data_IF_638247579555
#
_entry.id   IF_638247579555
#
_cell.length_a   1.000
_cell.length_b   1.000
_cell.length_c   1.000
_cell.angle_alpha   90.00
_cell.angle_beta   90.00
_cell.angle_gamma   90.00
#
_symmetry.space_group_name_H-M   'P 1'
#
loop_
_entity.id
_entity.type
_entity.pdbx_description
1 polymer ?
#
# COMPACT_ATOMS: atom_id res chain seq x y z
N UNK A 1 -49.73 -16.18 38.52
CA UNK A 1 -49.09 -14.94 38.39
C UNK A 1 -47.79 -14.71 37.57
N UNK A 2 -48.23 -14.74 36.36
CA UNK A 2 -47.56 -13.42 35.71
C UNK A 2 -46.36 -12.71 36.51
N UNK A 3 -45.71 -12.03 35.27
CA UNK A 3 -45.82 -11.95 33.80
C UNK A 3 -44.21 -11.31 33.39
N UNK A 4 -43.78 -11.09 32.46
CA UNK A 4 -42.92 -10.31 31.60
C UNK A 4 -41.32 -10.38 31.65
N UNK A 5 -40.93 -10.48 30.09
CA UNK A 5 -39.55 -10.06 29.69
C UNK A 5 -38.29 -10.62 29.95
N UNK A 6 -38.07 -11.84 29.22
CA UNK A 6 -37.31 -11.13 27.63
C UNK A 6 -37.11 -12.70 26.55
N UNK A 7 -37.29 -12.20 25.63
CA UNK A 7 -37.79 -13.01 24.09
C UNK A 7 -36.83 -12.86 23.46
N UNK A 8 -36.19 -13.86 22.26
CA UNK A 8 -35.06 -13.78 21.38
C UNK A 8 -33.89 -13.23 21.40
N UNK A 9 -32.85 -13.56 21.25
CA UNK A 9 -32.13 -13.62 20.44
C UNK A 9 -30.98 -15.11 20.14
N UNK A 10 -31.48 -15.60 18.95
CA UNK A 10 -30.82 -17.13 18.00
C UNK A 10 -30.32 -16.42 16.51
N UNK A 11 -29.38 -16.86 16.47
CA UNK A 11 -28.62 -16.79 14.81
C UNK A 11 -28.29 -14.86 14.83
N UNK A 12 -27.30 -15.14 14.43
CA UNK A 12 -26.20 -14.48 13.52
C UNK A 12 -25.18 -15.17 13.99
N UNK A 13 -25.07 -16.31 12.91
CA UNK A 13 -23.43 -16.86 12.76
C UNK A 13 -23.32 -16.23 10.98
N UNK A 14 -21.85 -14.94 12.37
CA UNK A 14 -20.78 -14.75 11.35
C UNK A 14 -20.07 -15.35 10.56
N UNK A 15 -20.37 -15.98 9.41
CA UNK A 15 -19.42 -16.87 8.29
C UNK A 15 -18.76 -15.54 7.75
N UNK A 16 -17.68 -15.48 8.46
CA UNK A 16 -16.35 -14.83 7.87
C UNK A 16 -15.56 -15.17 6.38
N UNK A 17 -16.77 -15.19 5.30
CA UNK A 17 -16.50 -15.58 3.68
C UNK A 17 -15.37 -14.86 4.04
N UNK A 18 -14.24 -14.70 4.16
CA UNK A 18 -13.01 -14.10 3.72
C UNK A 18 -12.54 -13.72 1.96
N UNK A 19 -13.67 -13.66 1.69
CA UNK A 19 -13.34 -13.30 0.39
C UNK A 19 -12.40 -12.70 -0.42
N UNK A 20 -11.25 -12.94 -0.64
CA UNK A 20 -10.31 -11.82 -1.53
C UNK A 20 -10.42 -11.25 -2.44
N UNK A 21 -9.75 -10.07 -1.74
CA UNK A 21 -10.01 -8.46 -2.69
C UNK A 21 -9.41 -9.32 -4.05
N UNK A 22 -10.03 -8.63 -4.91
CA UNK A 22 -9.98 -8.68 -6.95
C UNK A 22 -8.59 -7.88 -6.69
N UNK A 23 -7.81 -7.54 -8.01
CA UNK A 23 -7.44 -6.99 -8.41
C UNK A 23 -7.62 -5.17 -8.58
N UNK A 24 -8.80 -5.11 -8.27
CA UNK A 24 -9.98 -3.72 -8.21
C UNK A 24 -10.16 -3.90 -7.02
N UNK A 25 -11.00 -3.11 -6.36
CA UNK A 25 -11.40 -3.19 -5.10
C UNK A 25 -12.60 -2.20 -4.99
N UNK A 26 -13.59 -2.32 -4.06
CA UNK A 26 -14.72 -1.52 -3.69
C UNK A 26 -13.77 -0.34 -2.65
N UNK A 27 -13.31 0.95 -3.40
CA UNK A 27 -12.93 2.13 -2.73
C UNK A 27 -13.76 3.07 -1.71
N UNK A 28 -14.85 3.39 -2.50
CA UNK A 28 -15.75 4.52 -2.06
C UNK A 28 -17.04 3.97 -2.51
N UNK A 29 -18.04 4.17 -1.64
CA UNK A 29 -19.71 4.40 -1.76
C UNK A 29 -20.52 5.61 -1.16
N UNK A 30 -21.28 5.63 -2.13
CA UNK A 30 -22.03 7.38 -1.60
C UNK A 30 -23.47 6.77 -1.97
N UNK A 31 -24.11 5.94 -1.43
CA UNK A 31 -25.56 5.45 -0.98
C UNK A 31 -26.11 7.01 -0.80
N UNK A 32 -26.01 7.96 -0.29
CA UNK A 32 -27.26 9.29 -0.23
C UNK A 32 -26.90 10.72 -0.76
N UNK A 33 -26.91 10.96 -1.88
CA UNK A 33 -27.07 12.05 -2.55
C UNK A 33 -27.80 12.89 -2.20
N UNK A 34 -27.09 14.18 -1.77
CA UNK A 34 -27.75 15.50 -1.40
C UNK A 34 -27.93 16.50 -2.13
N UNK A 35 -27.08 15.84 -3.28
CA UNK A 35 -27.28 16.61 -4.95
C UNK A 35 -27.59 16.27 -6.20
N UNK A 36 -27.93 16.59 -7.32
CA UNK A 36 -28.26 15.92 -8.40
C UNK A 36 -27.56 15.24 -9.07
N UNK A 37 -26.36 14.42 -8.29
CA UNK A 37 -25.09 14.06 -9.00
C UNK A 37 -25.79 12.49 -8.99
N UNK A 38 -26.89 11.66 -8.10
CA UNK A 38 -27.15 10.44 -7.94
C UNK A 38 -26.16 9.88 -6.48
N UNK A 39 -26.11 8.40 -6.51
CA UNK A 39 -25.48 7.87 -6.06
C UNK A 39 -23.99 7.23 -6.78
N UNK A 40 -23.43 6.73 -6.38
CA UNK A 40 -22.03 6.18 -6.76
C UNK A 40 -21.28 5.43 -6.03
N UNK A 41 -20.49 4.40 -6.65
CA UNK A 41 -19.02 3.43 -6.22
C UNK A 41 -18.23 3.91 -6.62
N UNK A 42 -17.23 4.29 -6.36
CA UNK A 42 -16.25 4.06 -7.00
C UNK A 42 -14.70 2.95 -6.68
N UNK A 43 -14.44 2.33 -7.48
CA UNK A 43 -13.40 1.32 -7.87
C UNK A 43 -12.02 2.07 -7.47
N UNK A 44 -10.70 1.04 -7.12
CA UNK A 44 -9.43 1.58 -6.84
C UNK A 44 -8.85 0.21 -7.57
N UNK A 45 -7.74 0.92 -8.39
CA UNK A 45 -6.64 -0.63 -8.60
C UNK A 45 -5.60 -0.46 -7.96
N UNK A 46 -5.46 -1.31 -6.81
CA UNK A 46 -4.00 -1.51 -6.13
C UNK A 46 -2.71 -1.91 -6.94
N UNK A 47 -3.03 -2.88 -7.53
CA UNK A 47 -2.26 -3.47 -8.63
C UNK A 47 -1.20 -2.59 -9.44
N UNK A 48 0.10 -2.84 -9.76
CA UNK A 48 1.25 -2.08 -10.68
C UNK A 48 1.06 -2.33 -11.87
N UNK A 49 -0.45 -2.42 -12.51
CA UNK A 49 -1.14 -2.39 -13.85
C UNK A 49 -2.09 -1.93 -14.54
N UNK A 50 -2.64 -1.54 -15.21
CA UNK A 50 -3.77 -1.24 -15.79
C UNK A 50 -4.73 -2.36 -15.73
N UNK A 51 -6.13 -2.54 -14.89
CA UNK A 51 -7.15 -3.48 -14.79
C UNK A 51 -8.31 -3.37 -16.47
N UNK A 52 -8.20 -3.62 -16.91
CA UNK A 52 -9.67 -3.88 -17.72
C UNK A 52 -10.77 -4.65 -17.05
N UNK A 53 -12.11 -3.91 -17.22
CA UNK A 53 -13.00 -4.02 -16.56
C UNK A 53 -14.03 -5.19 -17.02
N UNK A 54 -13.38 -6.04 -18.24
CA UNK A 54 -14.16 -6.41 -18.94
C UNK A 54 -15.10 -7.58 -18.49
N UNK A 55 -16.16 -7.89 -18.61
CA UNK A 55 -17.05 -8.75 -17.98
C UNK A 55 -17.20 -8.12 -16.34
N UNK A 56 -16.83 -7.40 -15.62
CA UNK A 56 -17.04 -7.00 -14.37
C UNK A 56 -18.12 -6.41 -13.89
N UNK A 57 -19.16 -6.68 -12.39
CA UNK A 57 -19.92 -5.91 -12.65
C UNK A 57 -20.27 -5.75 -11.32
N UNK A 58 -21.06 -4.52 -11.02
CA UNK A 58 -21.16 -4.18 -9.80
C UNK A 58 -22.89 -4.64 -9.01
N UNK A 59 -23.06 -4.94 -7.84
CA UNK A 59 -24.76 -5.44 -7.81
C UNK A 59 -24.56 -4.92 -6.28
N UNK A 60 -26.13 -4.39 -6.40
CA UNK A 60 -26.49 -4.32 -4.09
C UNK A 60 -27.10 -5.24 -3.87
N UNK A 61 -27.05 -5.57 -2.63
CA UNK A 61 -27.77 -6.63 -1.81
C UNK A 61 -28.90 -7.78 -2.65
N UNK A 62 -30.03 -6.66 -3.07
CA UNK A 62 -31.01 -7.52 -3.78
C UNK A 62 -30.53 -8.09 -5.26
N UNK A 63 -29.66 -7.72 -5.47
CA UNK A 63 -28.75 -8.63 -7.05
C UNK A 63 -28.58 -7.59 -8.19
N UNK A 64 -29.19 -6.26 -7.74
CA UNK A 64 -29.52 -5.35 -9.19
C UNK A 64 -28.26 -4.71 -9.50
N UNK A 65 -28.00 -4.57 -10.49
CA UNK A 65 -26.86 -3.88 -11.03
C UNK A 65 -26.87 -2.49 -11.14
N UNK A 66 -25.96 -1.91 -10.51
CA UNK A 66 -25.26 -0.42 -10.04
C UNK A 66 -24.52 -0.22 -11.49
N UNK A 67 -24.72 0.25 -12.07
CA UNK A 67 -24.09 0.84 -13.62
C UNK A 67 -23.57 0.02 -14.09
N UNK A 68 -22.96 0.34 -15.26
CA UNK A 68 -22.12 -0.44 -16.41
C UNK A 68 -20.64 -0.19 -16.13
N UNK A 69 -19.56 -1.23 -16.24
CA UNK A 69 -18.60 -0.99 -15.96
C UNK A 69 -17.49 -1.60 -17.12
N UNK A 70 -18.84 -1.87 -18.50
CA UNK A 70 -18.03 -2.31 -19.51
C UNK A 70 -17.05 -1.06 -20.76
N UNK A 71 -16.30 -1.77 -20.75
CA UNK A 71 -14.88 -0.72 -21.76
C UNK A 71 -14.28 -0.06 -20.90
N UNK A 72 -14.07 -0.09 -19.12
CA UNK A 72 -13.76 0.99 -18.07
C UNK A 72 -12.13 -0.05 -18.06
N UNK A 73 -11.12 0.66 -18.32
CA UNK A 73 -9.40 0.25 -17.78
C UNK A 73 -9.67 1.40 -16.63
N UNK A 74 -8.94 1.10 -15.34
CA UNK A 74 -8.58 1.60 -14.28
C UNK A 74 -6.74 1.30 -14.60
N UNK A 75 -6.19 2.24 -14.98
CA UNK A 75 -4.65 2.70 -14.63
C UNK A 75 -4.07 2.13 -13.30
N UNK A 76 -2.91 1.64 -13.01
CA UNK A 76 -2.41 1.32 -11.83
C UNK A 76 -2.40 2.52 -10.48
N UNK A 77 -3.17 2.40 -9.89
CA UNK A 77 -3.03 3.74 -8.72
C UNK A 77 -4.51 4.67 -8.77
N UNK A 78 -5.35 3.93 -10.27
CA UNK A 78 -6.49 5.11 -10.57
C UNK A 78 -7.71 4.54 -9.87
N UNK A 79 -8.79 5.44 -10.36
CA UNK A 79 -9.70 5.63 -9.85
C UNK A 79 -10.98 5.04 -10.69
N UNK A 80 -11.74 4.30 -10.47
CA UNK A 80 -13.36 4.69 -11.33
C UNK A 80 -14.41 4.73 -10.77
N UNK A 81 -15.24 6.04 -11.23
CA UNK A 81 -16.44 6.15 -10.45
C UNK A 81 -17.88 5.92 -11.37
N UNK A 82 -18.79 5.02 -10.51
CA UNK A 82 -19.59 4.16 -11.04
C UNK A 82 -21.01 5.22 -10.58
N UNK A 83 -21.76 5.91 -11.25
CA UNK A 83 -22.84 6.22 -10.92
C UNK A 83 -24.32 5.72 -11.56
N UNK A 84 -25.42 5.55 -10.36
CA UNK A 84 -26.74 5.28 -10.58
C UNK A 84 -27.22 6.50 -9.90
N UNK A 85 -28.69 5.78 -9.62
CA UNK A 85 -29.64 5.97 -8.92
C UNK A 85 -31.16 5.16 -8.36
N UNK A 86 -31.20 5.48 -7.41
CA UNK A 86 -32.06 4.89 -6.30
C UNK A 86 -31.62 3.20 -6.47
N UNK A 87 -30.87 3.09 -6.26
CA UNK A 87 -29.95 1.86 -5.95
C UNK A 87 -29.73 1.27 -4.65
N UNK A 88 -28.99 1.97 -3.89
CA UNK A 88 -28.57 2.01 -2.83
C UNK A 88 -29.20 2.40 -1.49
N UNK A 89 -29.88 1.64 -0.70
CA UNK A 89 -30.98 1.50 0.40
C UNK A 89 -30.50 2.62 1.17
N UNK A 90 -30.87 3.98 2.30
CA UNK A 90 -30.72 4.87 2.85
C UNK A 90 -30.21 3.94 4.09
N UNK A 91 -31.22 2.94 4.66
CA UNK A 91 -31.36 2.24 5.89
C UNK A 91 -30.49 1.40 5.51
N UNK A 92 -29.47 1.25 5.40
CA UNK A 92 -28.88 0.00 5.35
C UNK A 92 -28.63 -0.86 3.78
N UNK A 93 -27.67 -1.22 3.19
CA UNK A 93 -27.17 -1.87 1.88
C UNK A 93 -25.96 -3.12 1.82
N UNK A 94 -25.73 -3.46 0.98
CA UNK A 94 -24.49 -4.08 0.66
C UNK A 94 -23.92 -3.26 -1.41
N UNK A 95 -22.85 -3.19 -1.87
CA UNK A 95 -22.36 -3.40 -2.81
C UNK A 95 -21.42 -4.55 -2.94
N UNK A 96 -21.58 -5.55 -4.42
CA UNK A 96 -20.72 -6.58 -4.33
C UNK A 96 -20.24 -6.45 -5.81
N UNK A 97 -19.08 -6.37 -5.78
CA UNK A 97 -18.65 -5.75 -7.48
C UNK A 97 -17.48 -7.97 -7.74
N UNK A 98 -18.10 -7.63 -8.75
CA UNK A 98 -17.89 -9.52 -8.97
C UNK A 98 -16.94 -8.86 -10.70
N UNK A 99 -15.68 -10.09 -10.29
CA UNK A 99 -14.77 -9.57 -11.30
C UNK A 99 -15.14 -10.31 -13.01
N UNK A 100 -14.43 -10.61 -14.00
CA UNK A 100 -15.06 -11.05 -15.50
C UNK A 100 -14.92 -12.53 -15.32
N UNK A 101 -14.78 -13.26 -14.60
CA UNK A 101 -15.10 -14.39 -14.47
C UNK A 101 -16.46 -14.93 -13.54
N UNK A 102 -16.75 -13.82 -12.83
CA UNK A 102 -18.09 -14.09 -12.20
C UNK A 102 -17.85 -14.26 -10.91
N UNK A 103 -17.23 -14.47 -10.52
CA UNK A 103 -16.21 -14.06 -8.83
C UNK A 103 -16.71 -13.36 -8.43
N UNK A 104 -16.36 -13.24 -6.80
CA UNK A 104 -17.07 -12.39 -5.82
C UNK A 104 -15.46 -11.57 -5.38
N UNK A 105 -15.16 -10.58 -6.15
CA UNK A 105 -13.92 -10.11 -6.10
C UNK A 105 -13.75 -8.47 -4.99
N UNK A 106 -14.85 -7.75 -4.41
CA UNK A 106 -15.06 -7.20 -3.13
C UNK A 106 -16.40 -6.92 -2.70
N UNK A 107 -16.45 -6.99 -1.29
CA UNK A 107 -17.83 -6.63 -1.01
C UNK A 107 -17.78 -5.54 0.18
N UNK A 108 -18.66 -4.44 0.40
CA UNK A 108 -19.10 -3.82 1.24
C UNK A 108 -20.56 -3.77 1.84
N UNK A 109 -20.84 -3.70 2.95
CA UNK A 109 -22.19 -3.42 3.56
C UNK A 109 -22.26 -2.54 4.71
N UNK A 110 -22.92 -1.39 4.82
CA UNK A 110 -23.60 -0.64 5.11
C UNK A 110 -24.45 -0.44 5.99
N UNK A 111 -25.00 -0.38 6.96
CA UNK A 111 -25.84 0.25 8.19
C UNK A 111 -26.96 1.10 8.14
N UNK A 112 -26.77 2.54 8.00
CA UNK A 112 -27.22 3.56 7.58
C UNK A 112 -26.53 4.38 6.91
N UNK A 113 -27.46 5.37 5.97
CA UNK A 113 -26.60 6.39 5.42
C UNK A 113 -26.73 8.00 5.75
N UNK A 114 -25.65 8.57 6.17
CA UNK A 114 -25.98 10.10 6.45
C UNK A 114 -25.72 10.84 5.02
N UNK A 115 -27.03 11.68 4.89
CA UNK A 115 -27.38 12.42 3.46
C UNK A 115 -25.59 13.01 3.57
N UNK A 116 -25.21 13.36 2.01
CA UNK A 116 -24.08 14.01 1.53
C UNK A 116 -22.87 13.41 2.35
N UNK A 117 -22.80 12.45 2.80
CA UNK A 117 -21.24 11.70 2.98
C UNK A 117 -20.90 10.02 1.98
N UNK A 118 -19.73 9.70 2.19
CA UNK A 118 -19.26 8.45 1.68
C UNK A 118 -18.90 7.64 2.85
N UNK A 119 -19.11 6.02 2.47
CA UNK A 119 -18.48 5.42 3.23
C UNK A 119 -16.92 4.97 2.40
N UNK A 120 -15.51 4.98 3.05
CA UNK A 120 -14.43 5.27 2.34
C UNK A 120 -13.43 4.22 2.73
N UNK A 121 -12.61 3.91 1.89
CA UNK A 121 -11.68 2.85 2.37
C UNK A 121 -10.15 4.02 2.65
N UNK A 122 -9.75 4.09 3.83
CA UNK A 122 -8.82 4.86 4.39
C UNK A 122 -7.54 4.33 4.85
N UNK A 123 -6.61 4.22 3.78
CA UNK A 123 -5.80 4.95 2.51
C UNK A 123 -7.22 4.19 1.53
N UNK A 124 -6.77 4.36 0.06
CA UNK A 124 -7.34 3.79 -0.67
C UNK A 124 -6.87 2.57 -1.08
N UNK A 125 -7.79 1.72 -1.13
CA UNK A 125 -7.48 -0.20 -0.69
C UNK A 125 -7.22 -0.65 0.80
N UNK A 126 -7.29 0.65 1.55
CA UNK A 126 -7.01 0.35 3.08
C UNK A 126 -8.48 -0.06 3.94
N UNK A 127 -8.01 0.26 5.06
CA UNK A 127 -10.18 -0.32 5.85
C UNK A 127 -10.84 0.45 5.52
N UNK A 128 -12.11 0.40 5.56
CA UNK A 128 -12.98 1.34 5.77
C UNK A 128 -13.18 2.07 6.88
N UNK A 129 -12.95 3.77 6.57
CA UNK A 129 -13.05 4.60 7.82
C UNK A 129 -14.33 4.11 8.87
N UNK A 130 -14.23 4.32 9.92
CA UNK A 130 -15.13 3.64 10.94
C UNK A 130 -16.34 5.23 11.07
N UNK A 131 -16.19 6.40 10.30
CA UNK A 131 -16.99 7.60 10.11
C UNK A 131 -17.23 7.83 8.78
N UNK A 132 -18.55 8.45 8.34
CA UNK A 132 -18.47 8.94 7.20
C UNK A 132 -17.90 10.10 6.47
N UNK A 133 -17.45 9.83 5.50
CA UNK A 133 -15.98 11.19 5.18
C UNK A 133 -16.86 11.84 3.73
N UNK A 134 -16.27 13.09 3.63
CA UNK A 134 -16.80 14.15 2.17
C UNK A 134 -16.97 12.95 1.35
N UNK A 135 -17.29 12.78 0.29
CA UNK A 135 -17.27 12.49 -0.78
C UNK A 135 -15.68 12.70 -1.96
N UNK A 136 -15.23 11.64 -2.18
CA UNK A 136 -14.04 12.05 -3.07
C UNK A 136 -13.35 11.78 -3.90
N UNK A 137 -14.67 11.55 -4.46
CA UNK A 137 -15.23 11.31 -6.17
C UNK A 137 -13.37 11.13 -7.08
N UNK A 138 -13.12 10.67 -7.85
CA UNK A 138 -11.83 10.48 -8.36
C UNK A 138 -10.68 10.65 -7.88
N UNK A 139 -10.73 10.63 -6.10
CA UNK A 139 -9.43 11.50 -5.84
C UNK A 139 -9.19 10.17 -4.50
N UNK A 140 -7.90 10.23 -4.17
CA UNK A 140 -7.44 9.67 -2.74
C UNK A 140 -8.40 9.95 -1.38
N UNK A 141 -8.85 8.57 -0.91
CA UNK A 141 -9.62 9.28 0.52
C UNK A 141 -9.04 9.46 1.71
N UNK A 142 -9.58 10.15 2.51
CA UNK A 142 -8.82 9.97 3.61
C UNK A 142 -9.16 11.89 4.54
N UNK A 143 -8.61 12.24 5.78
CA UNK A 143 -9.04 13.34 6.40
C UNK A 143 -8.39 14.15 5.22
N UNK A 144 -9.60 15.55 4.59
CA UNK A 144 -9.02 16.46 3.37
C UNK A 144 -7.16 17.01 3.73
N UNK A 145 -6.65 16.93 2.78
CA UNK A 145 -5.22 17.80 3.14
C UNK A 145 -5.43 19.31 2.88
N UNK A 146 -5.47 19.34 4.28
CA UNK A 146 -5.82 21.29 4.50
C UNK A 146 -4.71 22.39 4.01
N UNK A 147 -3.63 21.82 2.81
CA UNK A 147 -3.19 22.02 2.05
C UNK A 147 -3.71 22.75 0.60
N UNK A 148 -4.74 21.91 0.34
CA UNK A 148 -5.54 22.26 -0.60
C UNK A 148 -4.90 22.17 -1.81
N UNK A 149 -4.51 23.06 -2.80
CA UNK A 149 -3.72 23.15 -4.05
C UNK A 149 -1.93 23.88 -3.38
N UNK A 150 -1.33 22.74 -3.74
CA UNK A 150 0.02 22.59 -4.00
C UNK A 150 0.65 22.81 -5.78
N UNK A 151 2.22 22.88 -5.37
CA UNK A 151 2.64 22.95 -6.35
C UNK A 151 2.90 20.94 -6.91
N UNK A 152 3.06 20.93 -7.85
CA UNK A 152 3.01 19.28 -8.41
C UNK A 152 3.87 19.22 -9.63
N UNK A 153 4.10 20.30 -10.47
CA UNK A 153 5.25 19.89 -11.67
C UNK A 153 6.32 21.39 -11.86
N UNK A 154 6.88 21.37 -12.58
CA UNK A 154 7.96 22.82 -12.96
C UNK A 154 8.69 22.24 -14.04
N UNK A 155 8.39 23.09 -15.41
CA UNK A 155 9.24 22.86 -16.54
C UNK A 155 9.88 24.43 -16.54
N UNK A 156 10.94 24.85 -16.46
CA UNK A 156 11.83 25.79 -16.36
C UNK A 156 12.11 25.88 -17.93
N UNK A 157 12.28 24.91 -18.30
CA UNK A 157 13.24 24.62 -19.38
C UNK A 157 12.55 24.12 -21.22
N UNK A 158 11.11 24.06 -21.52
CA UNK A 158 10.98 23.22 -22.37
C UNK A 158 11.19 23.17 -23.65
N UNK A 159 11.50 21.94 -24.65
CA UNK A 159 11.82 21.54 -25.49
C UNK A 159 11.30 22.64 -26.84
N UNK A 160 10.16 22.95 -26.52
CA UNK A 160 9.36 23.53 -27.56
C UNK A 160 7.88 24.32 -26.41
N UNK A 161 8.01 25.40 -26.93
CA UNK A 161 6.71 26.19 -26.11
C UNK A 161 7.29 26.91 -25.14
N UNK A 162 6.42 27.17 -23.84
CA UNK A 162 6.27 28.41 -22.82
C UNK A 162 6.64 27.60 -21.91
N UNK A 163 7.67 28.31 -20.55
CA UNK A 163 8.01 27.50 -19.63
C UNK A 163 6.94 27.04 -18.84
N UNK A 164 6.44 26.50 -17.73
CA UNK A 164 5.02 26.20 -16.80
C UNK A 164 5.13 25.59 -15.20
N UNK A 165 4.60 25.80 -14.70
CA UNK A 165 4.21 25.00 -13.41
C UNK A 165 2.63 24.65 -13.09
N UNK A 166 2.53 23.03 -13.03
CA UNK A 166 1.84 23.02 -12.76
C UNK A 166 0.89 22.54 -11.11
N UNK A 167 -0.54 23.31 -10.85
CA UNK A 167 -0.49 22.78 -9.56
C UNK A 167 -1.50 21.42 -9.78
N UNK A 168 -1.75 21.14 -8.44
CA UNK A 168 -2.49 19.86 -7.99
C UNK A 168 -3.00 20.32 -6.62
N UNK A 169 -4.69 20.13 -6.39
CA UNK A 169 -5.52 19.72 -5.34
C UNK A 169 -5.67 18.94 -5.03
N UNK A 170 -4.69 18.53 -3.72
CA UNK A 170 -4.50 17.15 -3.02
C UNK A 170 -5.77 17.54 -1.66
N UNK A 171 -6.56 18.35 -1.55
CA UNK A 171 -7.57 18.18 -0.98
C UNK A 171 -8.95 17.64 -1.57
N UNK A 172 -9.76 17.51 -1.03
CA UNK A 172 -11.05 16.54 -1.31
C UNK A 172 -12.16 17.61 -1.79
N UNK A 173 -12.02 19.00 -1.73
CA UNK A 173 -12.83 20.33 -2.26
C UNK A 173 -12.21 20.75 -3.40
N UNK A 174 -13.32 21.90 -4.39
CA UNK A 174 -12.76 22.55 -5.15
C UNK A 174 -12.10 23.52 -4.10
N UNK A 175 -11.23 24.40 -4.76
CA UNK A 175 -10.26 25.06 -4.79
C UNK A 175 -10.32 26.63 -5.34
N UNK A 176 -10.91 27.87 -5.23
CA UNK A 176 -11.04 28.83 -5.64
C UNK A 176 -9.79 29.70 -5.18
N UNK A 177 -8.70 29.24 -6.28
CA UNK A 177 -7.34 30.75 -6.07
C UNK A 177 -7.81 31.82 -6.38
N UNK A 178 -8.87 32.95 -6.31
CA UNK A 178 -9.19 33.78 -6.08
C UNK A 178 -7.99 34.63 -4.74
N UNK A 179 -7.51 35.75 -5.38
CA UNK A 179 -6.81 36.46 -4.34
C UNK A 179 -5.09 35.19 -4.24
N UNK A 180 -5.32 34.61 -4.85
CA UNK A 180 -3.69 33.18 -4.40
C UNK A 180 -2.58 33.71 -5.43
N UNK A 181 -1.68 33.93 -4.88
CA UNK A 181 -0.48 34.18 -5.76
C UNK A 181 0.56 33.16 -6.11
N UNK A 182 0.99 32.80 -7.31
CA UNK A 182 2.23 32.30 -7.21
C UNK A 182 3.13 32.98 -7.88
N UNK A 183 4.86 32.81 -6.82
CA UNK A 183 6.04 33.72 -7.16
C UNK A 183 7.05 33.26 -7.11
N UNK A 184 7.92 34.01 -8.30
CA UNK A 184 9.45 33.30 -8.11
C UNK A 184 10.41 34.32 -7.33
N UNK A 185 11.40 33.78 -7.30
CA UNK A 185 12.20 34.57 -6.41
C UNK A 185 12.77 36.13 -7.44
N UNK A 186 12.45 36.50 -8.08
CA UNK A 186 12.58 37.32 -8.80
C UNK A 186 11.59 38.21 -8.73
N UNK A 187 10.93 38.02 -8.04
CA UNK A 187 9.83 39.77 -7.86
C UNK A 187 8.22 39.03 -9.15
N UNK A 188 8.44 38.16 -9.85
CA UNK A 188 7.41 37.82 -10.66
C UNK A 188 6.55 37.38 -10.05
N UNK A 189 5.09 37.65 -10.24
CA UNK A 189 3.76 36.64 -9.29
C UNK A 189 2.73 36.76 -10.34
N UNK A 190 2.45 35.36 -10.25
CA UNK A 190 1.23 35.56 -11.12
C UNK A 190 -0.26 35.56 -9.91
N UNK A 191 -1.07 36.35 -10.31
CA UNK A 191 -2.24 36.40 -9.16
C UNK A 191 -3.53 35.42 -9.91
N UNK A 192 -4.35 35.41 -9.43
CA UNK A 192 -5.75 34.66 -10.07
C UNK A 192 -7.04 35.70 -9.30
N UNK A 193 -8.02 35.80 -9.78
CA UNK A 193 -9.35 36.87 -9.55
C UNK A 193 -10.79 36.08 -9.80
N UNK A 194 -10.33 34.46 -9.67
CA UNK A 194 -11.80 33.20 -10.38
C UNK A 194 -11.02 32.55 -11.10
N UNK A 195 -10.58 31.68 -10.54
CA UNK A 195 -10.06 30.15 -11.01
C UNK A 195 -10.38 29.12 -9.87
N UNK A 196 -11.44 28.02 -10.15
CA UNK A 196 -11.05 26.71 -9.48
C UNK A 196 -10.75 25.64 -9.49
N UNK A 197 -9.77 25.07 -9.15
CA UNK A 197 -9.16 24.16 -9.19
C UNK A 197 -9.97 22.93 -8.97
N UNK A 198 -10.48 22.14 -9.02
CA UNK A 198 -11.66 20.97 -8.71
C UNK A 198 -10.60 19.97 -7.76
N UNK A 199 -11.27 19.07 -6.68
CA UNK A 199 -10.85 18.45 -5.90
C UNK A 199 -9.61 17.18 -7.13
N UNK A 200 -8.46 16.98 -6.90
CA UNK A 200 -7.89 16.04 -7.38
C UNK A 200 -7.66 16.23 -8.96
N UNK A 201 -7.66 17.67 -8.98
CA UNK A 201 -7.66 17.79 -10.48
C UNK A 201 -6.33 18.88 -10.55
N UNK A 202 -5.84 19.47 -11.83
CA UNK A 202 -4.83 20.00 -12.05
C UNK A 202 -4.80 21.11 -12.94
N UNK A 203 -4.19 22.45 -12.40
CA UNK A 203 -3.84 23.39 -13.02
C UNK A 203 -2.54 23.65 -13.56
N UNK A 204 -2.34 23.60 -15.42
CA UNK A 204 -0.98 24.16 -15.84
C UNK A 204 -1.12 25.61 -15.86
N UNK A 205 -0.25 26.32 -15.59
CA UNK A 205 -0.15 27.63 -15.68
C UNK A 205 1.24 28.05 -16.33
N UNK A 206 1.17 28.54 -17.62
CA UNK A 206 2.33 29.12 -18.67
C UNK A 206 3.15 30.38 -17.55
N UNK A 207 4.16 30.36 -18.64
CA UNK A 207 5.30 31.46 -18.13
C UNK A 207 5.91 31.68 -19.32
N UNK A 208 6.51 32.67 -19.54
CA UNK A 208 7.68 33.09 -20.68
C UNK A 208 8.90 33.89 -20.42
N UNK A 209 9.58 32.87 -20.11
CA UNK A 209 11.22 33.27 -19.48
C UNK A 209 10.95 34.29 -18.03
N UNK A 210 10.45 33.01 -17.39
CA UNK A 210 10.29 33.53 -16.13
C UNK A 210 11.09 32.59 -15.27
N UNK A 211 11.29 31.48 -15.50
CA UNK A 211 11.48 30.56 -14.79
C UNK A 211 13.51 30.16 -14.98
N UNK A 212 13.97 30.43 -14.32
CA UNK A 212 15.53 30.53 -14.15
C UNK A 212 16.25 29.47 -14.01
N UNK A 213 17.23 29.35 -15.64
CA UNK A 213 17.53 27.85 -16.03
C UNK A 213 18.64 27.42 -14.88
N UNK A 214 19.76 28.73 -14.43
CA UNK A 214 20.38 28.54 -13.41
C UNK A 214 19.91 28.55 -11.51
N UNK A 215 18.60 27.96 -11.41
CA UNK A 215 18.18 27.69 -10.48
C UNK A 215 16.75 29.08 -9.97
N UNK A 216 16.13 28.51 -9.40
CA UNK A 216 14.90 29.46 -8.72
C UNK A 216 14.08 29.10 -7.32
N UNK A 217 13.45 29.71 -6.99
CA UNK A 217 12.23 29.48 -5.96
C UNK A 217 10.54 29.57 -6.39
N UNK A 218 10.02 29.06 -6.58
CA UNK A 218 8.52 29.15 -6.74
C UNK A 218 7.84 28.85 -5.18
N UNK A 219 6.92 30.24 -4.75
CA UNK A 219 6.37 30.11 -3.83
C UNK A 219 4.70 30.13 -4.10
N UNK A 220 4.24 29.41 -3.23
CA UNK A 220 2.48 29.48 -3.90
C UNK A 220 1.96 30.01 -2.28
N UNK A 221 1.35 31.02 -2.38
CA UNK A 221 0.05 31.77 -1.59
C UNK A 221 -0.92 31.64 -1.31
N UNK A 222 -1.39 31.77 0.02
CA UNK A 222 -3.18 31.54 -0.31
C UNK A 222 -3.44 33.40 -0.27
N UNK A 223 -4.81 34.02 -0.31
CA UNK A 223 -5.60 34.62 -0.35
C UNK A 223 -4.97 35.46 1.21
N UNK A 224 -4.38 35.35 2.09
CA UNK A 224 -4.41 36.07 2.88
C UNK A 224 -2.53 36.09 2.93
N UNK A 225 -1.79 35.29 2.52
CA UNK A 225 -0.73 35.87 2.04
C UNK A 225 0.31 34.90 2.59
N UNK A 226 -0.31 33.78 3.56
CA UNK A 226 0.41 32.58 3.55
C UNK A 226 1.21 31.74 2.89
N UNK A 227 2.38 30.86 2.98
CA UNK A 227 2.89 30.17 2.54
C UNK A 227 2.08 29.33 2.18
N UNK A 228 1.25 28.51 1.36
CA UNK A 228 1.36 27.25 0.96
C UNK A 228 1.86 25.91 0.64
N UNK A 229 2.73 26.02 -0.08
CA UNK A 229 4.00 25.54 -0.78
C UNK A 229 5.07 26.41 -1.43
N UNK A 230 6.24 25.43 -0.97
CA UNK A 230 7.48 26.40 -1.97
C UNK A 230 8.40 25.30 -2.46
N UNK A 231 9.50 25.41 -3.80
CA UNK A 231 10.05 24.64 -4.28
C UNK A 231 11.18 25.52 -5.10
N UNK A 232 11.81 24.84 -4.49
CA UNK A 232 13.77 25.50 -5.27
C UNK A 232 14.34 24.38 -5.89
N UNK A 233 15.14 24.90 -7.23
CA UNK A 233 16.09 24.26 -7.95
C UNK A 233 17.33 24.88 -7.95
N UNK A 234 18.13 24.43 -8.32
CA UNK A 234 19.39 24.90 -8.64
C UNK A 234 19.92 24.98 -10.25
N UNK A 235 20.04 24.21 -10.70
CA UNK A 235 19.58 24.22 -12.85
C UNK A 235 18.74 23.65 -13.37
N UNK A 236 18.43 24.05 -14.52
CA UNK A 236 17.63 22.94 -15.06
C UNK A 236 17.88 21.84 -16.59
N UNK A 237 17.37 20.98 -16.84
CA UNK A 237 17.83 20.26 -18.04
C UNK A 237 16.53 20.56 -19.39
N UNK A 238 17.23 20.87 -20.00
CA UNK A 238 16.24 21.04 -21.27
C UNK A 238 15.06 19.66 -21.49
N UNK A 239 14.26 20.01 -21.54
CA UNK A 239 12.73 19.19 -21.82
C UNK A 239 12.16 18.04 -20.07
N UNK A 240 12.85 18.50 -19.41
CA UNK A 240 12.74 17.87 -17.97
C UNK A 240 11.77 18.46 -16.99
N UNK A 241 10.99 17.83 -16.23
CA UNK A 241 10.47 18.52 -15.12
C UNK A 241 10.75 18.47 -13.55
N UNK A 242 10.33 18.74 -12.80
CA UNK A 242 10.32 18.29 -11.35
C UNK A 242 9.08 17.61 -11.12
N UNK A 243 8.80 16.56 -10.15
CA UNK A 243 6.96 16.69 -9.92
C UNK A 243 7.33 15.80 -8.99
N UNK A 244 5.76 15.87 -8.33
CA UNK A 244 5.69 14.83 -7.09
C UNK A 244 4.68 13.58 -7.92
N UNK A 245 4.39 12.99 -7.47
CA UNK A 245 4.48 11.66 -7.95
C UNK A 245 4.12 10.61 -6.13
N UNK A 246 2.56 10.08 -6.21
CA UNK A 246 1.76 10.58 -6.43
C UNK A 246 1.23 12.01 -6.26
N UNK A 247 0.77 12.49 -7.00
CA UNK A 247 0.19 14.34 -6.99
C UNK A 247 0.08 14.47 -5.39
N UNK A 248 0.98 15.95 -5.14
CA UNK A 248 0.73 15.75 -3.47
C UNK A 248 1.86 14.87 -2.93
N UNK A 249 2.95 14.47 -3.26
CA UNK A 249 3.66 13.39 -2.96
C UNK A 249 5.34 14.06 -2.34
N UNK A 250 6.38 13.25 -2.58
CA UNK A 250 7.61 14.51 -3.02
C UNK A 250 8.17 14.65 -4.19
N UNK A 251 8.82 15.32 -4.31
CA UNK A 251 9.27 16.02 -5.08
C UNK A 251 10.37 14.87 -5.69
N UNK A 252 10.32 14.63 -7.23
CA UNK A 252 11.00 13.80 -7.99
C UNK A 252 12.02 14.61 -8.82
N UNK A 253 13.52 13.59 -9.14
CA UNK A 253 14.07 14.28 -9.82
C UNK A 253 14.02 14.67 -11.46
N UNK A 254 14.41 15.40 -12.66
CA UNK A 254 14.47 15.44 -13.61
C UNK A 254 14.33 14.23 -14.48
N UNK A 255 14.54 13.02 -13.73
CA UNK A 255 14.24 11.81 -14.58
C UNK A 255 13.27 11.41 -15.12
N UNK A 256 12.04 11.96 -15.54
CA UNK A 256 11.00 11.68 -15.77
C UNK A 256 10.30 12.50 -17.53
N UNK A 257 9.40 12.03 -18.14
CA UNK A 257 8.53 13.10 -19.11
C UNK A 257 7.30 14.01 -18.59
N UNK A 258 7.60 14.76 -19.09
CA UNK A 258 6.32 15.99 -18.47
C UNK A 258 5.21 15.51 -18.68
N UNK A 259 4.06 15.60 -17.40
CA UNK A 259 3.03 15.15 -17.74
C UNK A 259 1.77 16.17 -17.44
N UNK A 260 1.78 17.55 -18.21
CA UNK A 260 0.64 18.69 -18.22
C UNK A 260 -1.08 18.17 -18.07
N UNK A 261 -0.95 18.47 -16.97
CA UNK A 261 -2.74 18.36 -16.96
C UNK A 261 -2.97 16.90 -16.12
N UNK A 262 -2.42 16.07 -16.17
CA UNK A 262 -2.46 14.76 -15.93
C UNK A 262 -1.52 14.25 -14.64
N UNK A 263 -2.13 13.03 -13.93
CA UNK A 263 -0.90 12.30 -13.09
C UNK A 263 0.03 12.10 -13.15
N UNK A 264 0.92 12.60 -12.12
CA UNK A 264 1.92 12.73 -12.55
C UNK A 264 2.61 10.81 -12.88
N UNK A 265 3.46 10.21 -13.40
CA UNK A 265 4.06 9.01 -12.91
C UNK A 265 4.52 8.63 -12.11
N UNK A 266 4.40 7.74 -11.71
CA UNK A 266 5.34 7.73 -9.97
C UNK A 266 6.59 7.51 -11.24
N UNK A 267 8.04 7.80 -10.11
CA UNK A 267 9.11 7.71 -10.55
C UNK A 267 9.18 6.92 -11.26
N UNK A 268 9.92 6.33 -12.96
CA UNK A 268 10.45 5.28 -12.75
C UNK A 268 11.53 5.03 -11.51
N UNK A 269 11.13 4.59 -10.77
CA UNK A 269 12.35 4.04 -9.84
C UNK A 269 12.17 3.39 -11.30
N UNK A 270 13.86 3.41 -11.70
CA UNK A 270 13.98 2.39 -12.21
C UNK A 270 14.13 1.30 -11.19
N UNK A 271 12.91 0.65 -11.19
CA UNK A 271 12.86 -0.62 -10.65
C UNK A 271 14.21 -1.19 -10.64
N UNK A 272 15.15 -1.24 -9.06
CA UNK A 272 16.66 -1.61 -8.94
C UNK A 272 16.78 -2.63 -10.21
N UNK A 273 17.36 -1.99 -11.40
CA UNK A 273 17.23 -3.26 -12.49
C UNK A 273 17.43 -4.73 -11.72
N UNK A 274 16.60 -4.99 -12.35
CA UNK A 274 17.00 -6.62 -11.08
C UNK A 274 17.94 -7.37 -11.14
N UNK A 275 19.24 -7.50 -10.01
CA UNK A 275 20.55 -7.18 -9.71
C UNK A 275 21.26 -7.54 -10.77
N UNK A 276 21.57 -6.88 -11.74
CA UNK A 276 21.55 -7.68 -13.72
C UNK A 276 22.10 -8.89 -13.31
N UNK A 277 21.61 -9.56 -13.69
CA UNK A 277 21.55 -11.09 -13.60
C UNK A 277 20.32 -11.99 -13.38
N UNK A 278 19.92 -12.75 -13.54
CA UNK A 278 19.23 -14.15 -13.55
C UNK A 278 18.39 -13.61 -12.53
N UNK A 279 16.42 -13.56 -12.20
CA UNK A 279 16.04 -14.56 -11.11
C UNK A 279 16.70 -14.88 -10.15
N UNK A 280 16.52 -14.91 -8.78
CA UNK A 280 17.12 -15.10 -7.97
C UNK A 280 17.49 -17.06 -8.25
N UNK A 281 16.75 -17.47 -8.85
CA UNK A 281 16.48 -18.87 -9.36
C UNK A 281 16.07 -18.26 -11.18
N UNK A 282 17.22 -18.36 -11.85
CA UNK A 282 16.45 -18.46 -13.14
C UNK A 282 16.11 -19.79 -13.70
N UNK A 283 15.07 -19.65 -14.47
CA UNK A 283 14.31 -20.64 -14.62
C UNK A 283 14.57 -22.12 -15.16
N UNK A 284 15.33 -22.71 -14.87
CA UNK A 284 15.77 -24.11 -14.62
C UNK A 284 15.99 -24.74 -12.94
N UNK A 285 16.00 -24.02 -12.33
CA UNK A 285 15.99 -25.02 -11.06
C UNK A 285 14.08 -24.51 -10.48
N UNK A 286 13.96 -26.38 -10.22
CA UNK A 286 13.07 -26.69 -10.10
C UNK A 286 12.22 -26.45 -8.51
N UNK A 287 13.20 -25.90 -7.98
CA UNK A 287 12.52 -25.42 -6.33
C UNK A 287 11.90 -23.74 -6.25
N UNK A 288 12.30 -23.80 -4.92
CA UNK A 288 11.60 -22.31 -4.58
C UNK A 288 12.85 -21.23 -4.15
N UNK A 289 12.10 -20.17 -4.35
CA UNK A 289 12.75 -18.80 -4.68
C UNK A 289 12.90 -17.89 -3.19
N UNK A 290 13.45 -17.95 -2.53
CA UNK A 290 13.39 -17.92 -1.30
C UNK A 290 13.75 -16.59 -0.58
N UNK A 291 13.78 -15.30 -0.33
CA UNK A 291 14.34 -14.31 -0.07
C UNK A 291 13.98 -13.69 1.72
N UNK A 292 14.88 -12.83 2.62
CA UNK A 292 14.49 -12.26 3.55
C UNK A 292 14.57 -10.85 3.33
N UNK A 293 13.69 -9.92 3.88
CA UNK A 293 13.60 -8.94 3.93
C UNK A 293 13.44 -7.77 4.94
N UNK A 294 13.88 -7.00 5.57
CA UNK A 294 13.67 -6.15 6.60
C UNK A 294 13.45 -4.84 5.96
N UNK A 295 12.41 -4.80 6.25
CA UNK A 295 11.77 -2.76 5.41
C UNK A 295 11.59 -2.15 6.67
N UNK A 296 12.52 -1.16 6.70
CA UNK A 296 12.99 -0.72 7.36
C UNK A 296 11.72 0.42 7.94
N UNK A 297 11.05 0.48 9.94
CA UNK A 297 9.74 0.82 9.93
C UNK A 297 8.45 0.59 9.00
N UNK A 298 8.59 -1.08 9.16
CA UNK A 298 6.99 -1.07 8.00
C UNK A 298 6.05 -0.61 8.89
N UNK A 299 5.10 0.45 8.54
CA UNK A 299 3.67 0.86 9.30
C UNK A 299 3.13 1.92 8.20
N UNK A 300 2.03 2.95 8.83
CA UNK A 300 1.35 3.56 8.54
C UNK A 300 2.01 4.83 7.57
N UNK A 301 2.79 5.20 8.03
CA UNK A 301 3.72 6.58 7.82
C UNK A 301 4.51 5.85 6.38
N UNK A 302 4.78 4.91 6.13
CA UNK A 302 5.61 4.29 5.23
C UNK A 302 4.45 3.61 3.95
N UNK A 303 3.68 2.76 4.77
CA UNK A 303 2.27 2.01 3.84
C UNK A 303 1.30 3.51 2.71
N UNK A 304 0.95 4.47 3.67
CA UNK A 304 0.81 5.85 3.17
C UNK A 304 1.49 6.45 1.65
N UNK A 305 2.46 5.47 1.18
CA UNK A 305 3.11 6.47 0.26
C UNK A 305 3.08 5.57 -0.99
N UNK A 306 2.29 5.56 -1.67
CA UNK A 306 1.93 4.67 -3.13
C UNK A 306 3.11 4.45 -4.02
N UNK A 307 4.15 5.19 -4.01
CA UNK A 307 5.57 5.07 -5.11
C UNK A 307 6.43 4.09 -4.41
N UNK A 308 6.57 3.90 -2.94
CA UNK A 308 7.38 3.03 -2.13
C UNK A 308 6.56 2.09 -2.02
N UNK A 309 4.95 1.82 -2.02
CA UNK A 309 4.43 0.54 -2.01
C UNK A 309 4.61 -0.12 -3.45
N UNK A 310 4.92 0.52 -4.51
CA UNK A 310 4.68 -0.24 -5.45
C UNK A 310 6.15 -0.73 -5.74
N UNK A 311 7.08 -0.08 -4.94
CA UNK A 311 8.33 -0.42 -5.02
C UNK A 311 8.62 -2.13 -4.81
N UNK A 312 8.03 -1.79 -3.11
CA UNK A 312 8.00 -3.26 -2.51
C UNK A 312 7.41 -4.25 -2.63
N UNK A 313 6.18 -3.64 -3.60
CA UNK A 313 5.34 -5.06 -4.60
C UNK A 313 5.97 -6.09 -5.34
N UNK A 314 7.13 -4.67 -6.08
CA UNK A 314 7.80 -5.26 -7.26
C UNK A 314 8.96 -6.19 -6.99
N UNK A 315 9.43 -5.48 -5.63
CA UNK A 315 10.59 -6.85 -5.29
C UNK A 315 9.90 -8.05 -4.88
N UNK A 316 9.15 -7.75 -3.75
CA UNK A 316 8.51 -9.04 -3.50
C UNK A 316 7.84 -10.04 -4.08
N UNK A 317 7.43 -9.47 -5.69
CA UNK A 317 6.76 -10.27 -6.50
C UNK A 317 7.51 -11.31 -7.19
N UNK A 318 9.65 -11.24 -7.08
CA UNK A 318 10.22 -11.84 -7.28
C UNK A 318 10.63 -12.94 -6.57
N UNK A 319 9.80 -13.18 -5.29
CA UNK A 319 9.92 -14.62 -4.76
C UNK A 319 9.02 -15.50 -4.69
N UNK A 320 9.35 -16.85 -4.71
CA UNK A 320 8.05 -17.70 -4.07
C UNK A 320 7.66 -17.47 -2.51
N UNK A 321 8.90 -16.98 -2.27
CA UNK A 321 9.09 -17.12 -0.40
C UNK A 321 9.49 -15.70 0.11
N UNK A 322 8.65 -14.80 0.74
CA UNK A 322 9.87 -13.88 1.21
C UNK A 322 9.49 -13.55 2.64
N UNK A 323 10.25 -13.59 3.65
CA UNK A 323 10.24 -13.41 5.18
C UNK A 323 10.31 -11.63 5.56
N UNK A 324 9.96 -11.31 5.67
CA UNK A 324 9.67 -9.40 5.94
C UNK A 324 9.35 -9.18 7.63
N UNK A 325 10.63 -8.14 8.31
CA UNK A 325 10.91 -7.94 9.22
C UNK A 325 10.67 -6.47 9.09
N UNK A 326 10.14 -5.98 10.74
CA UNK A 326 10.41 -4.64 11.09
C UNK A 326 8.64 -4.31 10.99
N UNK A 327 7.72 -4.73 10.78
CA UNK A 327 6.07 -4.79 11.12
C UNK A 327 5.96 -3.80 12.14
N UNK A 328 5.72 -2.75 12.22
CA UNK A 328 5.88 -1.59 13.36
C UNK A 328 4.32 -1.55 13.67
N UNK A 329 3.45 -1.90 12.89
CA UNK A 329 1.99 -1.59 13.34
C UNK A 329 1.32 -2.83 14.16
N UNK A 330 0.60 -2.57 15.01
CA UNK A 330 0.18 -3.60 16.08
C UNK A 330 -1.65 -4.28 15.59
N UNK A 331 -0.93 -5.40 15.42
CA UNK A 331 -2.37 -6.13 15.01
C UNK A 331 -3.27 -5.79 15.47
N UNK A 332 -4.66 -5.44 15.59
CA UNK A 332 -5.61 -5.62 16.22
C UNK A 332 -7.21 -6.18 15.88
N UNK A 333 -7.66 -7.32 16.15
CA UNK A 333 -9.00 -7.77 15.81
C UNK A 333 -10.08 -7.35 15.56
N UNK A 334 -10.60 -6.67 14.70
CA UNK A 334 -11.23 -7.59 13.47
C UNK A 334 -9.75 -7.48 12.68
N UNK A 335 -8.68 -8.54 12.32
CA UNK A 335 -7.58 -8.42 11.51
C UNK A 335 -7.55 -8.32 10.07
N UNK A 336 -7.16 -7.52 8.99
CA UNK A 336 -7.00 -6.87 8.15
C UNK A 336 -6.93 -8.42 7.37
N UNK A 337 -8.00 -7.80 5.49
CA UNK A 337 -8.21 -8.96 4.53
C UNK A 337 -7.67 -10.04 4.41
N UNK A 338 -6.42 -9.71 4.41
CA UNK A 338 -4.89 -10.43 4.20
C UNK A 338 -4.52 -11.51 5.10
N UNK A 339 -4.98 -11.48 6.30
CA UNK A 339 -4.92 -13.19 6.45
C UNK A 339 -5.15 -12.63 8.58
N UNK A 340 -4.94 -13.64 9.59
CA UNK A 340 -4.76 -13.73 10.68
C UNK A 340 -3.60 -12.38 10.99
N UNK A 341 -3.70 -11.89 12.65
CA UNK A 341 -2.98 -10.94 12.77
C UNK A 341 -1.84 -10.44 11.86
N UNK A 342 -2.66 -9.82 10.71
CA UNK A 342 -2.21 -8.83 9.33
C UNK A 342 -3.06 -7.82 9.83
N UNK A 343 -2.16 -6.64 8.97
CA UNK A 343 -2.84 -5.09 9.32
C UNK A 343 -2.77 -4.33 8.04
N UNK A 344 -3.62 -3.47 7.50
CA UNK A 344 -3.66 -2.76 5.82
C UNK A 344 -2.26 -2.81 5.33
N UNK A 345 -1.15 -2.42 6.20
CA UNK A 345 -0.22 -2.08 5.71
C UNK A 345 0.68 -3.11 4.92
N UNK A 346 0.83 -4.50 5.75
CA UNK A 346 1.22 -5.53 4.76
C UNK A 346 -0.03 -6.31 3.73
N UNK A 347 -0.91 -5.80 3.98
CA UNK A 347 -2.17 -6.17 3.24
C UNK A 347 -1.76 -5.58 1.85
N UNK A 348 -1.37 -4.22 2.20
CA UNK A 348 -1.13 -3.69 0.88
C UNK A 348 0.27 -3.97 0.42
N UNK A 349 0.93 -4.45 0.61
CA UNK A 349 2.31 -4.93 0.10
C UNK A 349 1.80 -6.34 -0.89
N UNK A 350 0.86 -6.94 -0.93
CA UNK A 350 0.68 -8.20 -1.73
C UNK A 350 0.69 -7.66 -3.23
N UNK A 351 1.33 -8.05 -4.28
CA UNK A 351 1.51 -7.54 -5.81
C UNK A 351 0.51 -7.85 -6.28
N UNK A 352 -0.47 -8.97 -6.12
CA UNK A 352 -1.45 -9.61 -6.58
C UNK A 352 -2.14 -10.75 -5.76
N UNK A 353 -3.45 -10.33 -5.30
CA UNK A 353 -4.24 -11.01 -4.01
C UNK A 353 -4.60 -12.46 -4.77
N UNK A 354 -4.53 -12.48 -5.89
CA UNK A 354 -4.95 -13.63 -6.65
C UNK A 354 -3.72 -14.65 -6.23
N UNK A 355 -2.78 -14.13 -7.18
CA UNK A 355 -1.36 -15.10 -6.93
C UNK A 355 -0.47 -15.00 -5.68
N UNK A 356 -0.57 -13.98 -4.68
CA UNK A 356 0.21 -13.99 -4.04
C UNK A 356 -0.93 -14.22 -2.49
N UNK A 357 -0.27 -14.55 -0.96
CA UNK A 357 -0.88 -14.46 0.36
C UNK A 357 -0.15 -13.88 1.14
N UNK A 358 -0.39 -13.64 2.31
CA UNK A 358 0.87 -13.06 3.34
C UNK A 358 0.32 -14.01 4.98
N UNK A 359 1.12 -14.56 5.66
CA UNK A 359 1.33 -15.32 6.79
C UNK A 359 1.99 -13.83 7.89
N UNK A 360 1.48 -13.62 8.98
CA UNK A 360 2.14 -13.20 10.12
C UNK A 360 2.38 -13.93 11.41
N UNK A 361 3.07 -13.47 11.96
CA UNK A 361 3.44 -14.19 13.17
C UNK A 361 2.49 -13.31 14.40
N UNK A 362 1.55 -13.45 15.51
CA UNK A 362 1.37 -12.80 16.92
C UNK A 362 2.36 -11.32 16.64
N UNK A 363 2.12 -10.65 17.19
CA UNK A 363 2.97 -9.57 18.02
C UNK A 363 4.42 -10.40 18.71
N UNK A 364 5.30 -9.62 18.31
CA UNK A 364 6.64 -9.71 19.07
C UNK A 364 7.27 -8.80 20.00
N UNK A 365 7.65 -8.29 20.89
CA UNK A 365 7.57 -7.16 21.52
C UNK A 365 7.33 -5.87 20.83
N UNK A 366 8.26 -5.38 20.02
CA UNK A 366 7.99 -3.91 19.20
C UNK A 366 7.67 -4.14 17.55
N UNK A 367 8.00 -5.12 17.61
CA UNK A 367 7.51 -6.17 15.73
C UNK A 367 6.83 -7.01 15.44
N UNK A 368 6.79 -7.73 14.42
CA UNK A 368 6.09 -8.15 13.90
C UNK A 368 7.06 -9.48 12.58
N UNK A 369 6.80 -10.30 12.47
CA UNK A 369 7.32 -11.02 11.35
C UNK A 369 6.55 -11.36 10.22
N UNK A 370 6.44 -11.14 9.32
CA UNK A 370 5.37 -12.49 7.92
C UNK A 370 6.48 -13.09 7.25
N UNK A 371 5.56 -13.89 6.80
CA UNK A 371 6.07 -14.71 5.42
C UNK A 371 5.22 -14.19 3.93
N UNK A 372 5.60 -13.45 2.93
CA UNK A 372 4.77 -13.96 1.67
C UNK A 372 5.25 -14.13 0.81
N UNK A 373 3.74 -14.69 0.02
CA UNK A 373 4.30 -16.40 -0.38
C UNK A 373 3.36 -16.45 -1.86
N UNK A 374 4.09 -16.74 -2.47
CA UNK A 374 3.34 -17.61 -3.75
C UNK A 374 2.08 -18.32 -3.54
N UNK A 375 0.89 -18.90 -4.27
CA UNK A 375 0.10 -19.48 -3.66
C UNK A 375 -0.05 -20.94 -4.40
N UNK A 376 0.47 -20.60 -5.48
CA UNK A 376 1.10 -21.97 -6.75
C UNK A 376 2.53 -22.72 -6.15
N UNK A 377 3.40 -22.09 -5.40
CA UNK A 377 4.33 -22.43 -5.48
C UNK A 377 4.84 -23.20 -3.47
N UNK A 378 4.40 -22.54 -2.69
CA UNK A 378 3.68 -23.22 -1.39
C UNK A 378 2.53 -23.50 -0.84
N UNK A 379 2.37 -23.70 0.21
CA UNK A 379 1.55 -23.48 0.80
C UNK A 379 2.06 -23.09 2.40
N UNK A 380 1.40 -22.31 3.32
CA UNK A 380 1.82 -21.62 4.55
C UNK A 380 0.79 -22.25 5.77
N UNK A 381 1.21 -22.91 6.53
CA UNK A 381 -0.28 -23.23 7.38
C UNK A 381 -0.04 -22.06 8.44
N UNK A 382 -1.38 -21.89 9.00
CA UNK A 382 -2.03 -21.15 10.03
C UNK A 382 -1.45 -21.32 11.59
N UNK A 383 -0.72 -22.48 11.61
CA UNK A 383 0.14 -22.93 12.63
C UNK A 383 1.74 -22.56 12.47
N UNK A 384 2.01 -21.51 13.41
CA UNK A 384 3.35 -21.55 13.29
C UNK A 384 3.38 -21.49 14.98
N UNK A 385 4.97 -21.38 15.67
CA UNK A 385 5.46 -21.25 17.11
C UNK A 385 6.13 -20.31 17.21
N UNK A 386 6.25 -19.65 18.37
CA UNK A 386 7.71 -18.49 18.85
C UNK A 386 7.93 -19.50 19.55
N UNK A 387 10.17 -19.03 19.27
CA UNK A 387 10.57 -19.50 20.34
C UNK A 387 10.44 -19.31 21.25
N UNK A 388 10.39 -20.37 22.57
CA UNK A 388 9.80 -19.47 24.02
C UNK A 388 10.78 -18.66 24.93
N UNK A 389 11.89 -19.01 24.52
CA UNK A 389 13.48 -17.83 25.16
C UNK A 389 13.02 -17.87 26.67
N UNK A 390 13.11 -19.24 27.14
CA UNK A 390 13.50 -19.24 28.51
C UNK A 390 14.79 -18.14 29.49
N UNK A 391 15.59 -17.94 28.92
CA UNK A 391 16.14 -16.90 29.08
C UNK A 391 16.68 -15.54 28.76
N UNK A 392 15.16 -14.72 28.34
CA UNK A 392 15.12 -13.74 27.38
C UNK A 392 16.47 -13.27 27.14
N UNK A 393 17.27 -14.09 26.47
CA UNK A 393 17.96 -13.61 25.37
C UNK A 393 17.84 -13.00 24.21
N UNK A 394 16.83 -12.89 23.66
CA UNK A 394 16.03 -12.83 22.20
C UNK A 394 15.44 -11.57 22.31
N UNK A 395 15.95 -10.08 22.09
CA UNK A 395 15.23 -8.97 22.52
C UNK A 395 13.48 -8.69 21.92
N UNK A 396 13.75 -10.13 19.98
CA UNK A 396 12.69 -10.35 19.32
C UNK A 396 12.49 -11.98 19.70
N UNK A 397 12.05 -12.74 20.12
CA UNK A 397 12.21 -14.10 19.91
C UNK A 397 12.37 -14.76 18.45
N UNK A 398 12.99 -15.64 18.16
CA UNK A 398 12.34 -16.22 16.39
C UNK A 398 11.21 -16.61 16.10
N UNK A 399 10.14 -16.49 15.33
CA UNK A 399 8.89 -16.92 14.97
C UNK A 399 9.34 -17.94 13.64
N UNK A 400 8.71 -19.38 14.34
CA UNK A 400 8.98 -20.59 13.00
C UNK A 400 7.31 -20.28 12.60
N UNK A 401 7.40 -20.80 11.08
CA UNK A 401 6.25 -20.60 9.96
C UNK A 401 6.38 -22.30 9.56
N UNK A 402 5.55 -23.49 9.41
CA UNK A 402 5.38 -24.01 8.83
C UNK A 402 4.69 -23.98 7.14
N UNK A 403 5.89 -24.33 6.73
CA UNK A 403 5.65 -24.21 4.89
C UNK A 403 6.07 -25.41 3.94
N UNK A 404 4.35 -25.79 3.30
CA UNK A 404 4.93 -27.21 2.85
C UNK A 404 5.29 -27.03 1.05
N UNK A 405 6.85 -26.96 0.48
CA UNK A 405 6.44 -26.94 -1.01
C UNK A 405 5.68 -27.57 -2.11
N UNK A 406 5.22 -27.07 -2.83
CA UNK A 406 4.79 -27.59 -3.81
C UNK A 406 5.16 -28.42 -5.34
N UNK A 407 6.33 -27.22 -5.40
CA UNK A 407 7.75 -27.36 -6.71
C UNK A 407 9.29 -27.89 -5.75
N UNK A 408 9.78 -28.72 -6.46
CA UNK A 408 10.81 -28.90 -6.11
C UNK A 408 11.12 -30.11 -5.12
N UNK A 409 12.19 -30.40 -4.76
CA UNK A 409 12.24 -31.43 -3.56
C UNK A 409 12.29 -31.21 -2.02
N UNK A 410 12.24 -29.78 -1.99
CA UNK A 410 12.20 -29.43 -0.41
C UNK A 410 11.20 -29.71 0.34
N UNK A 411 10.08 -30.42 -0.11
CA UNK A 411 8.57 -30.77 0.73
C UNK A 411 8.35 -30.20 2.08
N UNK A 412 8.60 -30.82 3.26
CA UNK A 412 8.17 -30.14 4.47
C UNK A 412 9.42 -28.78 5.16
N UNK A 413 8.86 -27.94 5.15
CA UNK A 413 10.04 -27.10 6.01
C UNK A 413 9.67 -26.13 7.34
N UNK A 414 10.48 -25.43 8.12
CA UNK A 414 10.20 -25.07 9.00
C UNK A 414 11.13 -23.65 8.93
N UNK A 415 10.33 -22.23 8.47
CA UNK A 415 10.85 -21.17 8.58
C UNK A 415 11.16 -20.77 9.27
N UNK A 416 12.07 -20.39 10.55
CA UNK A 416 11.97 -19.22 11.57
C UNK A 416 12.73 -17.94 10.95
N UNK A 417 12.00 -16.80 11.03
CA UNK A 417 12.03 -15.89 11.01
C UNK A 417 12.64 -14.82 12.53
N UNK A 418 13.90 -14.30 12.18
CA UNK A 418 14.64 -13.66 13.28
C UNK A 418 14.89 -11.87 13.12
N UNK A 419 14.73 -11.02 13.78
CA UNK A 419 15.72 -9.73 13.62
C UNK A 419 16.40 -9.40 14.63
N UNK A 420 17.67 -9.78 14.44
CA UNK A 420 18.48 -9.57 16.22
C UNK A 420 18.77 -7.72 16.78
N UNK A 421 18.86 -8.17 17.89
CA UNK A 421 19.48 -6.77 18.18
C UNK A 421 20.72 -6.68 18.10
N UNK A 422 21.46 -5.44 17.43
CA UNK A 422 22.63 -4.65 16.95
C UNK A 422 23.43 -5.16 18.29
N UNK A 423 22.69 -4.39 19.63
CA UNK A 423 23.34 -4.78 20.40
C UNK A 423 23.94 -6.29 21.34
N UNK A 424 22.93 -7.06 21.12
CA UNK A 424 23.24 -7.92 21.46
C UNK A 424 23.21 -9.44 20.75
N UNK A 425 23.48 -9.24 19.01
CA UNK A 425 23.83 -10.05 18.02
C UNK A 425 24.53 -11.24 18.09
N UNK A 426 25.87 -10.97 18.94
CA UNK A 426 26.53 -11.95 19.63
C UNK A 426 25.71 -13.19 20.26
N UNK A 427 25.11 -12.68 21.32
CA UNK A 427 24.36 -13.52 22.42
C UNK A 427 23.05 -14.15 21.65
N UNK A 428 22.25 -13.34 20.88
CA UNK A 428 21.55 -14.06 20.08
C UNK A 428 21.30 -14.95 18.91
N UNK A 429 22.28 -14.77 17.76
CA UNK A 429 23.03 -15.72 17.05
C UNK A 429 23.42 -16.74 17.89
N UNK A 430 24.51 -16.88 18.82
CA UNK A 430 25.33 -17.85 19.30
C UNK A 430 24.07 -18.65 20.09
N UNK A 431 22.27 -18.60 20.25
CA UNK A 431 21.76 -18.86 21.34
C UNK A 431 20.86 -19.50 20.12
N UNK A 432 21.29 -19.57 18.14
CA UNK A 432 20.86 -20.56 17.10
C UNK A 432 20.91 -21.90 17.50
N UNK A 433 21.76 -22.07 17.95
CA UNK A 433 22.10 -24.37 18.32
C UNK A 433 20.65 -24.22 19.12
N UNK A 434 20.10 -23.72 20.20
CA UNK A 434 18.76 -24.05 20.45
C UNK A 434 17.48 -23.92 19.61
N UNK A 435 17.62 -22.71 19.15
CA UNK A 435 16.41 -22.11 18.81
C UNK A 435 16.57 -23.46 17.10
N UNK A 436 17.55 -23.94 16.37
CA UNK A 436 17.28 -24.53 15.80
C UNK A 436 16.52 -26.64 16.70
N UNK A 437 17.48 -26.81 17.60
CA UNK A 437 17.32 -28.01 18.36
C UNK A 437 15.26 -27.79 18.59
N UNK A 438 14.98 -26.91 19.45
CA UNK A 438 13.56 -26.23 19.34
C UNK A 438 12.61 -26.39 18.16
N UNK A 439 13.22 -26.19 17.31
CA UNK A 439 12.37 -26.14 15.91
C UNK A 439 12.03 -27.69 15.19
N UNK A 440 13.34 -28.21 15.84
CA UNK A 440 13.78 -29.93 15.30
C UNK A 440 12.00 -30.46 15.92
N UNK A 441 12.05 -30.53 17.71
CA UNK A 441 10.91 -30.99 18.48
C UNK A 441 9.54 -30.36 17.98
N UNK A 442 9.71 -28.94 17.87
CA UNK A 442 8.42 -28.41 17.63
C UNK A 442 7.36 -29.08 16.30
N UNK A 443 8.24 -29.31 15.35
CA UNK A 443 8.20 -29.08 13.81
C UNK A 443 8.86 -30.18 13.64
N UNK A 444 8.29 -31.90 14.13
CA UNK A 444 8.74 -32.85 13.89
C UNK A 444 8.77 -33.82 12.54
N UNK A 445 7.63 -32.82 11.88
CA UNK A 445 7.31 -33.34 9.97
C UNK A 445 8.09 -32.41 9.16
N UNK A 446 8.73 -31.68 9.60
CA UNK A 446 9.41 -30.42 8.88
C UNK A 446 10.75 -31.28 8.34
N UNK A 447 11.09 -31.63 6.93
CA UNK A 447 12.40 -32.27 6.44
C UNK A 447 13.49 -31.03 6.35
N UNK A 448 13.39 -30.16 6.42
CA UNK A 448 14.35 -28.50 6.73
C UNK A 448 14.16 -27.59 7.15
N UNK A 449 15.33 -27.12 8.02
CA UNK A 449 14.74 -26.17 9.16
C UNK A 449 15.97 -24.52 8.61
N UNK A 450 15.18 -23.78 8.48
CA UNK A 450 16.08 -22.58 7.93
C UNK A 450 15.39 -21.39 9.00
N UNK A 451 16.59 -20.64 9.03
CA UNK A 451 16.92 -19.65 10.20
C UNK A 451 16.79 -18.30 8.84
N UNK A 452 16.18 -17.48 9.46
CA UNK A 452 16.46 -16.04 8.08
C UNK A 452 16.02 -14.96 8.80
N UNK A 453 16.45 -13.90 8.45
CA UNK A 453 16.12 -12.62 9.04
C UNK A 453 17.24 -11.62 8.72
N UNK A 454 17.34 -10.68 9.23
CA UNK A 454 18.49 -9.92 9.53
C UNK A 454 19.15 -10.11 10.97
N UNK A 455 20.58 -10.53 11.01
CA UNK A 455 21.09 -11.28 12.12
C UNK A 455 21.97 -9.82 12.54
N UNK A 456 22.22 -8.80 12.01
CA UNK A 456 23.34 -8.00 12.29
C UNK A 456 24.96 -8.58 12.60
N UNK A 457 25.07 -9.47 11.72
CA UNK A 457 26.06 -10.54 11.81
C UNK A 457 27.72 -9.86 11.14
N UNK A 458 27.64 -9.10 10.81
CA UNK A 458 29.25 -8.11 10.35
C UNK A 458 29.11 -6.54 10.52
N UNK A 459 29.98 -5.97 10.18
CA UNK A 459 30.39 -4.70 10.96
C UNK A 459 31.46 -4.50 11.87
N UNK A 460 30.58 -3.31 12.93
CA UNK A 460 30.98 -2.97 14.05
C UNK A 460 30.40 -3.94 15.03
N UNK A 461 29.87 -4.65 15.20
CA UNK A 461 28.82 -5.05 15.39
C UNK A 461 29.18 -6.84 16.08
N UNK A 462 30.00 -7.69 15.06
CA UNK A 462 30.06 -8.91 15.31
C UNK A 462 31.69 -9.20 14.23
N UNK A 463 33.29 -9.45 15.05
CA UNK A 463 33.88 -9.90 14.33
C UNK A 463 34.06 -11.32 14.22
N UNK A 464 34.05 -11.76 12.49
CA UNK A 464 34.66 -12.86 11.99
C UNK A 464 35.77 -13.25 12.60
N UNK A 465 37.34 -12.70 12.58
CA UNK A 465 38.02 -12.94 12.94
C UNK A 465 38.16 -14.02 14.61
N UNK A 466 37.62 -13.56 15.08
CA UNK A 466 37.58 -14.15 16.56
C UNK A 466 36.83 -15.50 16.77
N UNK A 467 35.70 -16.14 15.97
CA UNK A 467 34.73 -16.44 16.92
C UNK A 467 34.42 -17.91 15.50
N UNK A 468 34.77 -17.88 14.91
CA UNK A 468 34.19 -18.78 13.66
C UNK A 468 34.76 -20.42 14.18
N UNK A 469 35.80 -20.72 15.40
CA UNK A 469 36.34 -21.21 15.87
C UNK A 469 35.39 -22.04 16.67
N UNK A 470 34.80 -21.17 16.96
CA UNK A 470 33.46 -21.78 18.73
C UNK A 470 32.21 -22.07 18.03
N UNK A 471 31.33 -21.49 16.80
CA UNK A 471 30.22 -21.61 16.10
C UNK A 471 30.00 -22.43 15.52
N UNK A 472 29.78 -24.10 16.26
CA UNK A 472 29.19 -25.15 15.48
C UNK A 472 28.03 -25.39 15.11
N UNK A 473 27.83 -24.37 13.97
CA UNK A 473 26.17 -25.19 12.47
C UNK A 473 27.05 -26.83 12.75
N UNK A 474 26.51 -26.96 12.36
CA UNK A 474 26.62 -28.64 12.52
C UNK A 474 27.12 -29.28 10.95
N UNK A 475 28.19 -29.20 10.47
CA UNK A 475 28.74 -29.99 9.67
C UNK A 475 27.46 -30.99 8.79
N UNK A 476 26.83 -30.65 7.79
CA UNK A 476 25.74 -31.36 7.22
C UNK A 476 26.99 -32.50 6.30
#
# INVERSE_FOLDING_TARGET
>A
MMDRVLSLVTQAILTTNSSRPGPVVINEVFPRAVSGRGEWIELYNPSVAAVALTGWALRDRAGNALGSLAGRVVPSGGYAAVHFSGRLNNGGDAATLYDGSGGVADTFAYGSAVPGKAFARVPSAGEWSQDPQEPTEGAPNGPCDSRGVILNEVMPRPLQGDEWVELYNVGCLDVDLSGFRLADRAGYAKTWAGTTVAAGSYLVVGFKNKLNNGGDTLNLFDASGATIDSFAYTSSTPGRTWRRAPGGGQWLSQSGDPSPGAANPAAAVPAPGPPGGPLPCGGQCGGICFGTWNIQNFGPAKGGRPAVMAVVRQVLSRYDVAAIQELSQMPRPPFSWCGENTESVICSSIPDPATFAVRASPRIGDEQYALMYRKASVNVSSAGATFPDPGGIHRRPPHAFRVRAKRGSAGSLAVAVTHTSPERAEEEIGNFPEVTRWMEGAFADARHFVLAGDFNADGGYFSDEREWRGSRLPRG
#
